data_IF_188313364337
#
_entry.id   IF_188313364337
#
_cell.length_a   1.000
_cell.length_b   1.000
_cell.length_c   1.000
_cell.angle_alpha   90.00
_cell.angle_beta   90.00
_cell.angle_gamma   90.00
#
_symmetry.space_group_name_H-M   'P 1'
#
loop_
_entity.id
_entity.type
_entity.pdbx_description
1 polymer ?
#
# COMPACT_ATOMS: atom_id res chain seq x y z
N UNK A 1 -14.26 -11.67 -19.72
CA UNK A 1 -13.52 -11.28 -19.96
C UNK A 1 -14.39 -10.61 -19.18
N UNK A 2 -14.23 -10.50 -19.46
CA UNK A 2 -14.57 -9.19 -19.03
C UNK A 2 -14.21 -8.61 -18.52
N UNK A 3 -14.18 -8.64 -17.72
CA UNK A 3 -13.99 -7.41 -16.84
C UNK A 3 -12.19 -7.86 -16.42
N UNK A 4 -11.80 -7.44 -16.97
CA UNK A 4 -10.20 -7.41 -16.61
C UNK A 4 -9.87 -6.70 -15.52
N UNK A 5 -8.15 -7.25 -15.02
CA UNK A 5 -8.19 -6.93 -13.43
C UNK A 5 -7.96 -5.66 -13.72
N UNK A 6 -8.99 -5.04 -12.53
CA UNK A 6 -8.76 -3.97 -11.54
C UNK A 6 -7.56 -3.54 -11.30
N UNK A 7 -6.88 -2.30 -11.77
CA UNK A 7 -5.52 -2.11 -11.07
C UNK A 7 -5.66 -0.59 -10.66
N UNK A 8 -5.27 -0.84 -9.36
CA UNK A 8 -5.12 0.84 -8.43
C UNK A 8 -4.10 1.45 -8.53
N UNK A 9 -3.35 2.43 -8.65
CA UNK A 9 -2.23 3.19 -8.58
C UNK A 9 -1.73 4.05 -7.40
N UNK A 10 -1.17 3.88 -6.48
CA UNK A 10 -1.08 4.40 -5.00
C UNK A 10 -0.18 4.69 -5.02
N UNK A 11 0.19 6.19 -5.47
CA UNK A 11 1.23 7.40 -5.30
C UNK A 11 1.46 8.31 -4.16
N UNK A 12 2.97 8.41 -4.42
CA UNK A 12 3.60 9.73 -3.39
C UNK A 12 3.80 10.99 -4.33
N UNK A 13 3.75 10.87 -5.71
CA UNK A 13 4.09 11.57 -6.82
C UNK A 13 2.91 12.11 -7.38
N UNK A 14 2.86 13.81 -7.14
CA UNK A 14 1.26 14.30 -7.19
C UNK A 14 1.35 14.54 -8.89
N UNK A 15 2.72 14.38 -9.49
CA UNK A 15 2.54 13.95 -11.31
C UNK A 15 1.58 12.99 -11.78
N UNK A 16 1.34 11.71 -10.70
CA UNK A 16 0.59 10.85 -11.32
C UNK A 16 -0.57 11.45 -11.30
N UNK A 17 -1.41 12.26 -11.21
CA UNK A 17 -2.68 12.66 -10.96
C UNK A 17 -3.37 12.01 -9.75
N UNK A 18 -4.86 12.00 -9.94
CA UNK A 18 -5.59 11.56 -9.08
C UNK A 18 -7.21 10.65 -10.01
N UNK A 19 -8.08 10.10 -9.83
CA UNK A 19 -9.04 9.34 -10.63
C UNK A 19 -9.11 8.10 -9.65
N UNK A 20 -10.09 7.82 -10.57
CA UNK A 20 -10.69 6.26 -10.61
C UNK A 20 -9.48 5.69 -10.03
N UNK A 21 -8.63 5.51 -10.97
CA UNK A 21 -7.17 4.25 -10.83
C UNK A 21 -5.83 4.61 -10.10
N UNK A 22 -6.15 5.65 -9.44
CA UNK A 22 -4.97 6.55 -9.23
C UNK A 22 -5.45 7.47 -7.58
N UNK A 23 -4.49 6.93 -6.45
CA UNK A 23 -4.61 7.39 -5.00
C UNK A 23 -3.76 7.84 -5.18
N UNK A 24 -3.21 9.70 -4.85
CA UNK A 24 -2.68 9.90 -4.67
C UNK A 24 -2.10 10.69 -3.04
N UNK A 25 -1.06 10.24 -1.81
CA UNK A 25 -1.11 10.68 -1.15
C UNK A 25 -0.55 11.81 -0.90
N UNK A 26 0.37 12.62 -1.90
CA UNK A 26 1.07 13.53 -1.80
C UNK A 26 0.06 15.06 -1.00
N UNK A 27 1.09 15.27 -0.14
CA UNK A 27 -0.11 16.22 0.31
C UNK A 27 -0.98 16.05 1.71
N UNK A 28 -1.38 14.54 1.61
CA UNK A 28 -2.20 13.91 2.67
C UNK A 28 -1.59 14.16 3.78
N UNK A 29 -1.96 14.21 5.11
CA UNK A 29 -1.63 13.58 6.60
C UNK A 29 -2.00 12.65 7.10
N UNK A 30 -1.19 11.90 6.68
CA UNK A 30 -1.80 10.26 7.26
C UNK A 30 -1.20 10.17 8.68
N UNK A 31 -1.36 9.57 9.75
CA UNK A 31 -1.09 8.97 10.73
C UNK A 31 -0.19 7.60 10.85
N UNK A 32 0.24 7.58 11.47
CA UNK A 32 1.23 6.51 11.84
C UNK A 32 0.36 5.38 12.42
N UNK A 33 0.09 4.05 12.57
CA UNK A 33 -0.02 2.87 13.06
C UNK A 33 0.04 3.30 15.20
N UNK A 34 -0.92 3.31 15.47
CA UNK A 34 -0.30 3.39 17.12
C UNK A 34 -0.67 1.83 17.80
N UNK A 35 -0.59 1.08 16.78
CA UNK A 35 -1.00 -0.36 18.24
C UNK A 35 -1.81 -0.84 18.40
N UNK A 36 -2.95 -0.20 18.59
CA UNK A 36 -4.29 0.04 19.14
C UNK A 36 -5.21 -1.47 18.78
N UNK A 37 -4.36 -2.05 17.98
CA UNK A 37 -5.13 -3.41 17.57
C UNK A 37 -6.61 -3.85 17.18
N UNK A 38 -7.23 -2.57 17.03
CA UNK A 38 -8.40 -2.43 16.57
C UNK A 38 -9.17 -2.49 15.34
N UNK A 39 -7.87 -3.07 14.70
CA UNK A 39 -8.25 -3.59 12.97
C UNK A 39 -8.25 -5.38 13.03
N UNK A 40 -7.59 -5.44 14.20
CA UNK A 40 -8.08 -7.02 14.45
C UNK A 40 -8.78 -7.43 15.63
N UNK A 41 -9.65 -6.73 15.73
CA UNK A 41 -10.67 -7.29 17.26
C UNK A 41 -11.99 -6.48 16.94
N UNK A 42 -11.96 -4.57 16.47
CA UNK A 42 -13.13 -4.40 16.77
C UNK A 42 -13.91 -4.13 15.31
N UNK A 43 -13.08 -3.82 14.32
CA UNK A 43 -13.22 -3.81 12.75
C UNK A 43 -12.06 -4.16 11.81
N UNK A 44 -12.20 -5.99 12.06
CA UNK A 44 -11.13 -6.59 11.60
C UNK A 44 -10.83 -6.49 9.94
N UNK A 45 -9.80 -5.84 9.56
CA UNK A 45 -9.35 -5.58 8.45
C UNK A 45 -9.84 -4.23 8.07
N UNK A 46 -9.75 -3.24 8.74
CA UNK A 46 -10.18 -2.26 8.72
C UNK A 46 -9.62 -1.71 9.54
N UNK A 47 -8.43 -0.67 9.87
CA UNK A 47 -8.00 0.72 10.47
C UNK A 47 -8.88 1.37 11.05
N UNK A 48 -8.83 1.79 12.82
CA UNK A 48 -9.92 2.69 12.86
C UNK A 48 -9.52 4.00 13.46
N UNK A 49 -8.30 4.28 12.72
CA UNK A 49 -8.03 5.71 12.78
C UNK A 49 -8.74 6.88 11.95
N UNK A 50 -9.28 7.73 12.22
CA UNK A 50 -9.78 8.44 11.26
C UNK A 50 -9.07 9.77 10.43
N UNK A 51 -8.72 9.64 9.22
CA UNK A 51 -7.99 10.25 8.65
C UNK A 51 -8.31 10.14 7.03
N UNK A 52 -7.27 9.80 6.29
CA UNK A 52 -7.63 9.76 4.81
C UNK A 52 -7.52 8.45 4.45
N UNK A 53 -6.61 7.58 5.31
CA UNK A 53 -6.41 6.39 5.00
C UNK A 53 -7.82 5.72 4.62
N UNK A 54 -8.27 5.14 5.46
CA UNK A 54 -9.07 4.35 5.64
C UNK A 54 -9.87 4.36 4.07
N UNK A 55 -10.48 5.27 3.63
CA UNK A 55 -10.76 5.79 2.55
C UNK A 55 -9.98 4.86 1.29
N UNK A 56 -8.86 5.44 1.41
CA UNK A 56 -7.81 4.97 0.52
C UNK A 56 -7.75 3.45 0.38
N UNK A 57 -7.37 3.00 1.62
CA UNK A 57 -7.37 1.65 1.74
C UNK A 57 -8.84 0.94 1.53
N UNK A 58 -10.02 1.52 1.31
CA UNK A 58 -11.24 1.04 0.70
C UNK A 58 -11.07 0.75 -0.37
N UNK A 59 -10.18 1.72 -1.79
CA UNK A 59 -10.13 1.38 -2.99
C UNK A 59 -8.66 0.65 -3.08
N UNK A 60 -8.08 0.49 -2.24
CA UNK A 60 -6.54 -0.79 -3.04
C UNK A 60 -7.19 -1.96 -2.28
N UNK A 61 -8.55 -2.16 -1.59
CA UNK A 61 -8.44 -3.52 -0.53
C UNK A 61 -9.80 -4.01 -2.30
N UNK A 62 -10.00 -3.19 -2.75
CA UNK A 62 -11.45 -3.26 -3.74
C UNK A 62 -10.83 -3.40 -5.58
N UNK A 63 -9.54 -3.25 -5.31
CA UNK A 63 -8.64 -3.75 -6.49
C UNK A 63 -8.23 -5.09 -6.88
N UNK A 64 -8.08 -5.73 -8.10
CA UNK A 64 -7.51 -6.71 -8.32
C UNK A 64 -5.55 -6.56 -7.64
N UNK A 65 -5.12 -6.09 -8.47
CA UNK A 65 -3.55 -5.25 -8.09
C UNK A 65 -3.50 -3.98 -7.80
N UNK A 66 -2.83 -3.95 -6.76
CA UNK A 66 -2.32 -2.37 -6.23
C UNK A 66 -0.33 -2.05 -6.36
N UNK A 67 -0.77 -1.07 -6.99
CA UNK A 67 0.30 -0.98 -7.67
C UNK A 67 0.95 0.57 -6.78
N UNK A 68 2.24 0.15 -6.13
CA UNK A 68 2.44 1.07 -4.61
C UNK A 68 3.58 2.10 -5.34
N UNK A 69 3.72 3.14 -5.55
CA UNK A 69 4.82 3.79 -6.32
C UNK A 69 5.39 4.99 -5.49
N UNK A 70 6.54 4.76 -4.81
CA UNK A 70 7.21 5.96 -3.77
C UNK A 70 8.34 6.28 -4.42
N UNK A 71 8.78 7.42 -3.91
CA UNK A 71 10.21 8.07 -3.94
C UNK A 71 11.08 6.43 -3.02
N UNK A 72 12.37 6.21 -3.29
CA UNK A 72 13.50 5.52 -2.68
C UNK A 72 13.98 6.87 -1.24
N UNK A 73 14.05 6.25 -0.08
CA UNK A 73 13.95 7.20 0.93
C UNK A 73 15.16 6.63 2.07
N UNK A 74 15.96 6.55 1.90
CA UNK A 74 16.64 6.14 3.08
C UNK A 74 16.99 4.72 2.76
N UNK A 75 16.09 3.30 3.64
CA UNK A 75 15.96 2.31 3.66
C UNK A 75 14.75 1.77 3.15
N UNK A 76 14.15 2.91 2.53
CA UNK A 76 12.77 2.11 1.99
C UNK A 76 11.41 3.08 1.34
N UNK A 77 10.57 2.95 1.39
CA UNK A 77 9.28 3.86 1.01
C UNK A 77 9.50 5.66 1.73
N UNK A 78 9.33 6.16 1.08
CA UNK A 78 8.85 7.63 1.25
C UNK A 78 8.00 7.68 2.77
N UNK A 79 8.33 8.86 3.98
CA UNK A 79 7.67 8.79 4.88
C UNK A 79 6.28 8.60 4.88
N UNK A 80 5.72 9.10 3.64
CA UNK A 80 3.98 8.86 3.58
C UNK A 80 3.41 8.03 3.39
N UNK A 81 4.26 6.97 2.23
CA UNK A 81 4.41 5.68 2.06
C UNK A 81 4.51 4.88 2.72
N UNK A 82 5.06 4.94 3.75
CA UNK A 82 5.87 4.26 4.86
C UNK A 82 4.56 3.92 5.50
N UNK A 83 3.92 5.12 6.13
CA UNK A 83 2.41 5.09 7.02
C UNK A 83 1.95 4.42 6.76
N UNK A 84 1.52 4.23 5.10
CA UNK A 84 0.16 4.16 4.35
C UNK A 84 0.52 2.30 4.33
N UNK A 85 1.35 1.81 4.14
CA UNK A 85 2.08 0.67 4.15
C UNK A 85 2.41 -0.39 5.07
N UNK A 86 2.66 0.56 6.37
CA UNK A 86 2.44 -0.02 7.44
C UNK A 86 0.66 -0.44 7.91
N UNK A 87 0.00 0.85 7.71
CA UNK A 87 -1.47 0.38 8.16
C UNK A 87 -2.18 -0.45 7.38
N UNK A 88 -1.69 -0.65 5.90
CA UNK A 88 -2.20 -1.83 5.53
C UNK A 88 -1.99 -3.25 5.65
N UNK A 89 -0.76 -3.03 6.11
CA UNK A 89 -0.25 -4.24 6.50
C UNK A 89 -0.94 -5.10 7.45
N UNK A 90 -0.85 -4.21 8.55
CA UNK A 90 -2.00 -4.39 9.60
C UNK A 90 -3.31 -4.78 9.29
N UNK A 91 -3.67 -3.95 8.60
CA UNK A 91 -5.25 -4.55 8.06
C UNK A 91 -5.30 -6.20 7.44
N UNK A 92 -4.13 -6.03 6.66
CA UNK A 92 -4.29 -7.50 5.87
C UNK A 92 -4.22 -8.33 6.88
N UNK A 93 -2.96 -8.17 7.89
CA UNK A 93 -2.80 -8.94 9.01
C UNK A 93 -4.39 -9.85 9.64
N UNK A 94 -5.37 -9.27 10.01
CA UNK A 94 -6.25 -9.61 10.24
C UNK A 94 -6.78 -10.82 9.74
N UNK A 95 -6.83 -10.87 8.45
CA UNK A 95 -7.22 -11.95 7.31
C UNK A 95 -6.59 -13.06 8.12
N UNK A 96 -5.02 -13.35 7.83
CA UNK A 96 -3.98 -14.35 8.31
C UNK A 96 -4.62 -15.12 9.87
N UNK A 97 -4.55 -13.87 10.71
CA UNK A 97 -5.12 -14.26 11.80
C UNK A 97 -6.41 -14.94 12.08
N UNK A 98 -7.45 -14.56 11.46
CA UNK A 98 -8.75 -15.30 11.21
C UNK A 98 -9.30 -15.70 10.47
N UNK A 99 -7.66 -16.45 10.03
CA UNK A 99 -8.30 -17.69 8.91
C UNK A 99 -8.64 -17.43 7.35
N UNK A 100 -8.32 -16.25 7.37
CA UNK A 100 -7.72 -15.48 5.70
C UNK A 100 -9.24 -15.49 5.41
N UNK A 101 -10.24 -15.81 5.35
CA UNK A 101 -11.45 -15.54 4.04
C UNK A 101 -12.65 -14.39 5.22
N UNK A 102 -11.70 -13.34 5.96
CA UNK A 102 -12.58 -12.36 6.56
C UNK A 102 -13.45 -11.61 5.50
N UNK A 103 -14.47 -11.28 5.20
CA UNK A 103 -15.09 -9.82 4.82
C UNK A 103 -14.58 -8.55 5.70
N UNK A 104 -14.51 -7.84 4.82
CA UNK A 104 -13.91 -6.46 5.14
C UNK A 104 -15.66 -5.88 5.79
N UNK A 105 -16.16 -4.93 6.74
CA UNK A 105 -16.98 -4.56 7.08
C UNK A 105 -17.73 -4.10 5.74
N UNK A 106 -17.16 -3.28 4.73
CA UNK A 106 -18.25 -3.01 3.35
C UNK A 106 -17.76 -3.97 2.43
N UNK A 107 -17.28 -5.45 2.59
CA UNK A 107 -17.87 -5.94 1.30
C UNK A 107 -16.45 -6.97 1.20
N UNK A 108 -15.90 -7.54 0.42
CA UNK A 108 -15.22 -8.54 0.35
C UNK A 108 -13.65 -7.95 -0.10
N UNK A 109 -12.57 -8.58 0.09
CA UNK A 109 -11.45 -8.00 -0.48
C UNK A 109 -11.14 -8.75 -1.63
N UNK A 110 -11.00 -7.79 -2.60
CA UNK A 110 -10.31 -8.36 -4.00
C UNK A 110 -9.05 -8.16 -4.33
N UNK A 111 -8.18 -7.87 -4.03
CA UNK A 111 -6.59 -7.75 -3.92
C UNK A 111 -6.13 -8.98 -3.54
N UNK A 112 -5.56 -9.30 -4.85
CA UNK A 112 -4.55 -10.45 -4.99
C UNK A 112 -2.69 -10.19 -4.92
N UNK A 113 -2.73 -8.84 -5.87
CA UNK A 113 -1.24 -9.01 -5.76
C UNK A 113 -0.66 -6.96 -5.59
N UNK A 114 0.32 -7.36 -5.16
CA UNK A 114 0.46 -5.83 -5.06
C UNK A 114 2.14 -5.83 -6.04
N UNK A 115 2.00 -4.26 -6.90
CA UNK A 115 3.67 -4.13 -6.79
C UNK A 115 3.97 -3.20 -6.33
N UNK A 116 5.40 -3.03 -6.36
CA UNK A 116 6.12 -1.91 -6.35
C UNK A 116 6.89 -1.33 -6.75
N UNK A 117 6.69 -0.02 -7.13
CA UNK A 117 7.39 0.64 -8.00
C UNK A 117 8.49 1.68 -7.34
N UNK A 118 9.40 1.39 -7.36
CA UNK A 118 10.68 2.65 -6.71
C UNK A 118 10.86 3.27 -7.53
N UNK A 119 11.33 4.79 -7.12
CA UNK A 119 11.98 5.43 -8.08
C UNK A 119 13.12 5.63 -7.16
N UNK A 120 14.17 5.12 -7.76
CA UNK A 120 15.45 4.90 -7.24
C UNK A 120 15.80 3.44 -6.85
N UNK A 121 16.72 3.46 -5.79
CA UNK A 121 16.87 2.05 -5.46
C UNK A 121 16.88 2.20 -3.82
N UNK A 122 16.34 1.94 -2.94
CA UNK A 122 16.86 2.18 -1.47
C UNK A 122 18.08 1.63 -1.01
N UNK A 123 18.68 2.15 -0.03
CA UNK A 123 20.13 1.89 0.76
C UNK A 123 19.24 0.00 1.18
N UNK A 124 20.13 -1.49 1.10
CA UNK A 124 19.66 -2.46 1.83
C UNK A 124 18.75 -2.75 0.79
N UNK A 125 18.80 -2.91 -0.55
CA UNK A 125 17.07 -3.42 -1.33
C UNK A 125 17.19 -4.42 -1.18
N UNK A 126 18.12 -5.32 -0.97
CA UNK A 126 17.50 -6.85 -0.45
C UNK A 126 16.96 -7.15 0.99
N UNK A 127 17.26 -6.42 1.94
CA UNK A 127 16.54 -6.48 3.27
C UNK A 127 15.23 -5.66 2.64
N UNK A 128 15.50 -4.79 2.10
CA UNK A 128 13.86 -3.97 2.02
C UNK A 128 12.68 -4.88 1.27
N UNK A 129 13.16 -5.74 0.04
CA UNK A 129 12.41 -6.31 -0.77
C UNK A 129 11.94 -7.63 0.57
N UNK A 130 13.04 -7.75 1.03
CA UNK A 130 12.57 -9.54 1.98
C UNK A 130 11.44 -8.55 3.36
N UNK A 131 12.08 -7.95 3.55
CA UNK A 131 10.91 -6.99 4.85
C UNK A 131 9.56 -6.67 4.03
N UNK A 132 9.57 -6.46 3.26
CA UNK A 132 8.41 -5.44 2.37
C UNK A 132 7.25 -6.74 2.13
N UNK A 133 8.28 -7.76 1.53
CA UNK A 133 7.05 -9.17 0.87
C UNK A 133 6.20 -9.50 2.44
N UNK A 134 7.34 -9.77 3.29
CA UNK A 134 6.63 -10.17 4.66
C UNK A 134 5.48 -9.41 5.21
N UNK A 135 5.67 -8.09 5.27
CA UNK A 135 4.73 -7.56 5.79
C UNK A 135 3.07 -7.33 4.56
N UNK A 136 3.28 -7.58 3.14
CA UNK A 136 2.81 -7.26 2.40
C UNK A 136 1.95 -8.71 1.79
N UNK A 137 2.66 -9.69 1.53
CA UNK A 137 2.37 -11.34 0.91
C UNK A 137 1.71 -11.90 1.77
N UNK A 138 0.63 -11.15 3.23
CA UNK A 138 -0.15 -11.85 3.55
C UNK A 138 -1.41 -11.72 3.63
N UNK A 139 -2.21 -12.85 4.34
CA UNK A 139 -3.66 -12.22 3.87
C UNK A 139 -3.99 -12.93 2.53
N UNK A 140 -5.15 -12.27 2.19
CA UNK A 140 -5.25 -12.21 0.43
C UNK A 140 -4.40 -12.07 -0.58
N UNK A 141 -3.23 -11.61 -0.39
CA UNK A 141 -2.20 -10.75 -1.04
C UNK A 141 -1.47 -12.22 -1.53
N UNK A 142 -1.45 -12.83 -2.35
CA UNK A 142 -0.74 -13.84 -3.07
C UNK A 142 0.90 -13.66 -3.18
N UNK A 143 1.05 -12.23 -3.92
CA UNK A 143 2.16 -12.20 -4.59
C UNK A 143 2.55 -10.38 -4.55
N UNK A 144 3.90 -10.54 -4.07
CA UNK A 144 4.20 -9.34 -4.18
C UNK A 144 5.13 -9.50 -5.02
N UNK A 145 5.85 -8.12 -5.82
CA UNK A 145 6.85 -7.87 -6.94
C UNK A 145 7.87 -6.74 -6.77
N UNK A 146 8.64 -6.06 -7.19
CA UNK A 146 9.57 -4.94 -7.54
C UNK A 146 9.90 -4.90 -8.71
N UNK A 147 9.82 -3.27 -8.80
CA UNK A 147 10.19 -2.88 -9.48
C UNK A 147 10.66 -0.98 -9.69
N UNK A 148 12.27 -1.21 -9.55
CA UNK A 148 12.71 0.24 -9.67
C UNK A 148 13.74 1.15 -11.02
N UNK A 149 12.57 2.63 -10.84
CA UNK A 149 12.85 3.34 -12.36
C UNK A 149 13.58 4.04 -11.50
N UNK A 150 14.03 5.05 -12.82
CA UNK A 150 14.82 6.30 -12.38
C UNK A 150 14.06 7.04 -11.74
N UNK A 151 15.32 7.78 -10.97
CA UNK A 151 14.55 8.81 -10.63
C UNK A 151 14.22 10.78 -10.77
N UNK A 152 13.45 10.39 -11.72
CA UNK A 152 13.45 11.71 -12.50
C UNK A 152 13.31 13.41 -11.91
N UNK A 153 13.06 12.67 -11.00
CA UNK A 153 12.28 14.06 -10.53
C UNK A 153 13.43 14.23 -9.39
N UNK A 154 14.75 13.63 -8.95
CA UNK A 154 15.71 14.41 -8.42
C UNK A 154 16.58 15.03 -9.43
N UNK A 155 17.20 14.55 -10.61
CA UNK A 155 17.51 14.46 -11.89
C UNK A 155 16.57 16.32 -12.58
N UNK A 156 15.78 15.71 -12.38
CA UNK A 156 14.84 16.69 -12.95
C UNK A 156 15.03 18.19 -11.94
N UNK A 157 15.14 17.76 -10.75
CA UNK A 157 15.08 18.99 -10.27
C UNK A 157 16.10 19.63 -10.47
N UNK A 158 16.70 19.07 -10.34
CA UNK A 158 18.33 19.49 -9.94
C UNK A 158 18.28 20.30 -9.30
N UNK A 159 18.21 20.57 -8.66
CA UNK A 159 18.32 21.30 -8.22
C UNK A 159 19.41 22.07 -8.32
#
# INVERSE_FOLDING_TARGET
>A
MGEGERRLVFTDDPSDGEGDEVVSVAGKRLRRCVGCVRCLTETPGRCAIKDAFPEMSDRMMDADVLEIRSEAFEGGFSPVVTKAVERLSNELQAFTDLGGAVPRDKGEVRLRRIEVVMRGVPEGKERFESDTEKSLAIGPVEKVTFRYVRSDRIGGRTP
#
